data_IF_414554665643
#
_entry.id   IF_414554665643
#
_cell.length_a   1.000
_cell.length_b   1.000
_cell.length_c   1.000
_cell.angle_alpha   90.00
_cell.angle_beta   90.00
_cell.angle_gamma   90.00
#
_symmetry.space_group_name_H-M   'P 1'
#
loop_
_entity.id
_entity.type
_entity.pdbx_description
1 polymer ?
#
# COMPACT_ATOMS: atom_id res chain seq x y z
N UNK A 1 -10.32 0.36 -8.29
CA UNK A 1 -10.82 -1.06 -7.10
C UNK A 1 -11.43 -0.66 -5.89
N UNK A 2 -12.32 -0.67 -5.60
CA UNK A 2 -12.88 -0.73 -3.74
C UNK A 2 -11.81 -0.28 -2.63
N UNK A 3 -10.45 -0.66 -2.65
CA UNK A 3 -9.71 -0.67 -2.14
C UNK A 3 -8.42 0.73 -2.14
N UNK A 4 -8.63 1.41 -3.31
CA UNK A 4 -8.03 2.43 -3.25
C UNK A 4 -8.35 3.37 -2.49
N UNK A 5 -7.50 4.27 -2.02
CA UNK A 5 -7.72 5.17 -0.66
C UNK A 5 -8.84 6.42 -1.66
N UNK A 6 -8.73 6.79 -2.70
CA UNK A 6 -9.84 7.17 -3.28
C UNK A 6 -11.01 7.11 -3.20
N UNK A 7 -11.46 5.65 -3.24
CA UNK A 7 -12.55 5.32 -3.10
C UNK A 7 -13.22 5.11 -1.97
N UNK A 8 -12.05 5.19 -0.74
CA UNK A 8 -12.97 5.51 0.45
C UNK A 8 -13.42 7.13 0.84
N UNK A 9 -12.61 7.96 0.21
CA UNK A 9 -13.06 9.31 0.41
C UNK A 9 -14.02 9.84 -0.46
N UNK A 10 -14.19 8.74 -1.89
CA UNK A 10 -15.51 9.04 -2.62
C UNK A 10 -16.85 8.47 -1.74
N UNK A 11 -16.63 7.40 -0.61
CA UNK A 11 -17.53 7.04 0.03
C UNK A 11 -18.12 7.86 1.05
N UNK A 12 -16.74 8.60 1.93
CA UNK A 12 -17.49 9.47 2.80
C UNK A 12 -18.44 11.07 2.33
N UNK A 13 -17.89 10.95 0.82
CA UNK A 13 -18.43 12.34 -0.10
C UNK A 13 -20.10 11.69 -0.10
N UNK A 14 -19.40 10.45 -0.28
CA UNK A 14 -21.26 9.63 -0.73
C UNK A 14 -22.21 9.89 0.74
N UNK A 15 -21.57 9.55 1.77
CA UNK A 15 -22.12 9.13 2.99
C UNK A 15 -22.70 11.01 3.85
N UNK A 16 -21.58 12.12 3.03
CA UNK A 16 -22.29 13.28 3.51
C UNK A 16 -21.08 13.75 5.11
N UNK A 17 -19.93 12.98 5.31
CA UNK A 17 -19.24 13.03 6.09
C UNK A 17 -18.92 14.55 6.20
N UNK A 18 -19.09 14.98 7.45
CA UNK A 18 -18.98 16.55 7.97
C UNK A 18 -17.56 17.13 7.84
N UNK A 19 -16.60 16.37 7.85
CA UNK A 19 -14.97 16.24 8.04
C UNK A 19 -14.68 16.71 6.54
N UNK A 20 -15.32 16.06 6.07
CA UNK A 20 -14.61 15.99 4.03
C UNK A 20 -14.65 17.22 3.38
N UNK A 21 -15.22 18.29 4.04
CA UNK A 21 -15.33 19.75 3.56
C UNK A 21 -14.02 20.37 4.49
N UNK A 22 -13.09 20.05 5.15
CA UNK A 22 -12.06 20.49 5.68
C UNK A 22 -10.73 19.42 5.92
N UNK A 23 -10.83 18.61 4.44
CA UNK A 23 -10.04 17.77 4.34
C UNK A 23 -8.90 18.84 3.85
N UNK A 24 -7.66 18.79 4.32
CA UNK A 24 -6.21 19.39 4.05
C UNK A 24 -5.39 18.48 3.75
N UNK A 25 -4.97 17.38 3.76
CA UNK A 25 -4.08 16.11 3.58
C UNK A 25 -4.95 14.41 4.01
N UNK A 26 -5.10 13.89 2.98
CA UNK A 26 -5.16 12.78 2.35
C UNK A 26 -4.29 11.91 2.00
N UNK A 27 -3.99 10.67 3.19
CA UNK A 27 -2.05 10.11 2.62
C UNK A 27 -2.74 8.74 3.57
N UNK A 28 -1.51 7.80 3.36
CA UNK A 28 -1.45 6.76 4.10
C UNK A 28 -0.93 6.69 5.40
N UNK A 29 -1.01 5.76 6.43
CA UNK A 29 -0.32 5.44 7.66
C UNK A 29 0.97 5.97 7.53
N UNK A 30 1.90 5.13 6.16
CA UNK A 30 2.96 5.34 5.87
C UNK A 30 3.79 6.93 5.32
N UNK A 31 2.90 7.20 5.08
CA UNK A 31 2.72 9.02 4.72
C UNK A 31 2.80 9.68 6.02
N UNK A 32 1.59 9.80 6.44
CA UNK A 32 1.35 10.69 8.03
C UNK A 32 2.46 10.46 9.03
N UNK A 33 2.98 9.08 9.68
CA UNK A 33 4.27 8.99 10.10
C UNK A 33 5.45 9.52 9.57
N UNK A 34 5.59 9.61 8.48
CA UNK A 34 6.80 10.24 7.71
C UNK A 34 6.52 12.12 7.67
N UNK A 35 5.50 12.41 7.28
CA UNK A 35 4.77 13.85 8.08
C UNK A 35 5.50 13.95 9.06
N UNK A 36 5.02 13.50 10.03
CA UNK A 36 5.28 13.71 11.43
C UNK A 36 6.95 13.86 11.92
N UNK A 37 8.08 12.68 11.36
CA UNK A 37 8.89 13.06 11.60
C UNK A 37 9.97 13.63 10.86
N UNK A 38 9.34 14.30 9.46
CA UNK A 38 10.25 14.75 8.76
C UNK A 38 9.83 16.40 8.70
N UNK A 39 8.21 16.56 8.95
CA UNK A 39 7.34 17.80 8.18
C UNK A 39 7.05 17.85 7.21
N UNK A 40 7.73 16.75 6.19
CA UNK A 40 7.04 16.49 4.89
C UNK A 40 6.23 16.02 4.31
N UNK A 41 4.98 16.45 3.59
CA UNK A 41 3.67 15.67 3.00
C UNK A 41 4.50 15.33 1.24
N UNK A 42 5.05 13.88 1.44
CA UNK A 42 5.38 13.45 0.49
C UNK A 42 4.87 11.88 0.59
N UNK A 43 5.17 10.82 0.13
CA UNK A 43 4.81 9.35 -0.51
C UNK A 43 5.71 8.06 -1.36
N UNK A 44 5.95 7.36 -1.33
CA UNK A 44 6.38 7.04 -2.38
C UNK A 44 5.66 6.05 -3.31
N UNK A 45 6.13 5.99 -4.81
CA UNK A 45 5.23 6.14 -5.59
C UNK A 45 4.25 4.63 -5.85
N UNK A 46 5.01 3.63 -5.09
CA UNK A 46 4.04 2.21 -4.87
C UNK A 46 3.45 2.44 -4.20
N UNK A 47 3.23 3.37 -2.84
CA UNK A 47 2.20 3.58 -1.88
C UNK A 47 0.84 4.71 -2.52
N UNK A 48 1.82 5.43 -3.40
CA UNK A 48 0.68 6.27 -3.83
C UNK A 48 -0.13 5.78 -5.03
N UNK A 49 0.68 4.74 -5.36
CA UNK A 49 -0.41 4.19 -6.96
C UNK A 49 -1.39 3.16 -6.02
N UNK A 50 -1.26 3.03 -4.89
CA UNK A 50 -2.66 2.80 -4.01
C UNK A 50 -3.90 3.64 -3.39
N UNK A 51 -3.19 4.93 -3.95
CA UNK A 51 -3.97 5.88 -3.61
C UNK A 51 -5.30 6.27 -4.44
N UNK A 52 -4.40 6.38 -5.87
CA UNK A 52 -4.74 6.97 -7.28
C UNK A 52 -4.19 5.95 -8.14
N UNK A 53 -4.81 5.92 -9.21
CA UNK A 53 -3.54 5.34 -10.50
C UNK A 53 -2.80 6.55 -10.81
N UNK A 54 -1.32 6.17 -11.14
CA UNK A 54 -0.32 6.36 -11.16
C UNK A 54 0.23 6.47 -12.51
N UNK A 55 0.61 7.66 -13.62
CA UNK A 55 1.46 7.61 -14.98
C UNK A 55 2.46 7.19 -15.03
N UNK A 56 2.64 6.26 -16.09
CA UNK A 56 4.05 5.63 -15.98
C UNK A 56 5.51 6.44 -16.51
N UNK A 57 4.57 7.61 -17.33
CA UNK A 57 5.77 8.58 -18.00
C UNK A 57 5.95 9.73 -17.14
N UNK A 58 4.98 9.59 -16.50
CA UNK A 58 5.36 11.48 -15.30
C UNK A 58 5.67 10.73 -14.23
N UNK A 59 5.51 9.38 -13.84
CA UNK A 59 5.52 9.04 -12.43
C UNK A 59 4.89 9.91 -11.33
N UNK A 60 3.45 10.34 -12.11
CA UNK A 60 2.81 10.73 -10.75
C UNK A 60 1.44 10.35 -10.93
N UNK A 61 0.53 10.45 -9.88
CA UNK A 61 -0.41 11.19 -10.56
C UNK A 61 -1.31 11.11 -11.66
N UNK A 62 -2.11 10.34 -12.24
CA UNK A 62 -2.36 10.31 -13.66
C UNK A 62 -3.65 11.33 -13.68
N UNK A 63 -3.30 12.35 -14.45
CA UNK A 63 -3.87 13.70 -14.69
C UNK A 63 -5.62 13.91 -14.97
N UNK A 64 -5.43 12.84 -15.83
CA UNK A 64 -7.20 12.42 -16.57
C UNK A 64 -7.72 11.95 -15.61
N UNK A 65 -7.20 10.60 -14.51
CA UNK A 65 -7.98 10.63 -13.57
C UNK A 65 -8.29 11.46 -12.14
N UNK A 66 -7.27 12.53 -11.64
CA UNK A 66 -7.24 13.52 -10.99
C UNK A 66 -9.09 14.32 -11.54
N UNK A 67 -8.66 15.21 -12.76
CA UNK A 67 -9.29 15.79 -13.64
C UNK A 67 -11.08 15.56 -13.72
N UNK A 68 -11.22 13.74 -13.69
CA UNK A 68 -12.10 13.30 -13.88
C UNK A 68 -12.97 13.06 -12.36
N UNK A 69 -12.32 13.03 -11.31
CA UNK A 69 -12.48 12.76 -9.74
C UNK A 69 -13.27 14.11 -9.55
N UNK A 70 -12.14 15.45 -9.68
CA UNK A 70 -12.50 16.75 -9.23
C UNK A 70 -14.05 17.12 -9.97
N UNK A 71 -14.14 16.97 -11.54
CA UNK A 71 -15.39 16.53 -12.02
C UNK A 71 -16.20 16.42 -11.56
N UNK A 72 -16.27 15.23 -10.81
CA UNK A 72 -17.52 14.11 -10.26
C UNK A 72 -17.79 14.77 -8.94
N UNK A 73 -17.14 15.52 -7.93
CA UNK A 73 -17.56 15.99 -6.94
C UNK A 73 -17.40 18.12 -7.00
N UNK A 74 -17.47 18.38 -8.44
CA UNK A 74 -18.33 19.57 -8.48
C UNK A 74 -19.09 20.63 -8.06
N UNK A 75 -20.22 19.31 -8.10
CA UNK A 75 -21.63 19.75 -7.54
C UNK A 75 -21.49 19.86 -5.90
N UNK A 76 -20.41 19.55 -5.01
CA UNK A 76 -20.61 19.31 -3.73
C UNK A 76 -20.03 20.93 -3.25
N UNK A 77 -19.26 21.41 -4.24
CA UNK A 77 -18.76 22.56 -4.08
C UNK A 77 -17.76 22.93 -2.89
N UNK A 78 -16.62 21.74 -2.77
CA UNK A 78 -15.38 21.87 -1.42
C UNK A 78 -14.51 22.67 -2.20
N UNK A 79 -13.85 23.76 -1.07
CA UNK A 79 -12.69 24.21 -1.17
C UNK A 79 -11.68 23.90 -1.37
N UNK A 80 -11.30 22.71 -1.67
CA UNK A 80 -9.61 21.94 -2.42
C UNK A 80 -10.54 21.51 -3.22
N UNK A 81 -9.22 20.80 -4.50
CA UNK A 81 -8.85 20.19 -5.13
C UNK A 81 -8.53 18.77 -4.84
N UNK A 82 -8.11 17.89 -5.69
CA UNK A 82 -7.78 16.36 -5.35
C UNK A 82 -6.39 16.41 -5.57
N UNK A 83 -5.61 17.25 -6.62
CA UNK A 83 -4.30 17.24 -5.48
C UNK A 83 -3.53 18.25 -4.73
N UNK A 84 -4.75 19.47 -3.86
CA UNK A 84 -4.28 20.32 -2.97
C UNK A 84 -4.07 19.22 -1.67
N UNK A 85 -4.77 18.06 -2.07
CA UNK A 85 -4.65 17.32 -0.43
C UNK A 85 -4.36 16.13 -0.93
N UNK A 86 -3.80 15.81 -1.85
CA UNK A 86 -2.70 14.71 -2.20
C UNK A 86 -0.86 14.75 -2.05
N UNK A 87 -0.65 13.76 -1.36
CA UNK A 87 0.94 13.86 -0.76
C UNK A 87 1.78 13.81 -2.46
N UNK A 88 2.53 14.55 -2.49
CA UNK A 88 4.13 14.68 -3.74
C UNK A 88 4.56 13.66 -3.91
N UNK A 89 4.37 12.88 -4.72
CA UNK A 89 5.27 11.27 -5.28
C UNK A 89 6.64 11.47 -5.13
N UNK A 90 7.42 10.71 -4.85
CA UNK A 90 8.37 10.65 -4.96
C UNK A 90 8.90 8.77 -4.69
N UNK A 91 9.81 9.09 -6.15
CA UNK A 91 10.44 7.74 -6.57
C UNK A 91 11.53 7.06 -5.43
N UNK A 92 11.51 5.62 -5.51
CA UNK A 92 12.53 5.13 -4.58
C UNK A 92 14.08 5.52 -5.00
N UNK A 93 15.16 6.41 -3.66
CA UNK A 93 15.97 6.88 -4.34
C UNK A 93 15.91 8.48 -4.29
N UNK A 94 14.86 9.00 -4.24
CA UNK A 94 14.66 10.74 -4.05
C UNK A 94 15.11 10.97 -2.51
N UNK A 95 15.59 11.86 -2.30
CA UNK A 95 15.05 12.47 -0.90
C UNK A 95 13.96 12.82 -0.42
N UNK A 96 13.12 12.54 1.03
CA UNK A 96 12.18 12.89 1.05
C UNK A 96 12.32 13.53 2.22
N UNK A 97 13.47 14.09 2.43
CA UNK A 97 13.68 15.24 3.88
C UNK A 97 14.50 14.37 4.76
N UNK A 98 14.17 15.14 6.18
CA UNK A 98 15.59 15.03 6.75
C UNK A 98 14.66 14.62 8.48
N UNK A 99 15.14 13.82 9.27
CA UNK A 99 14.59 13.75 10.78
C UNK A 99 14.48 15.13 11.10
N UNK A 100 13.55 15.34 11.69
CA UNK A 100 13.39 16.65 12.65
C UNK A 100 14.16 16.08 13.87
N UNK A 101 14.28 17.46 14.77
CA UNK A 101 14.64 17.02 16.37
C UNK A 101 13.66 16.59 16.98
N UNK A 102 12.33 17.02 16.61
CA UNK A 102 11.02 16.68 16.88
C UNK A 102 10.63 14.95 16.62
N UNK A 103 10.80 14.60 15.70
CA UNK A 103 10.79 13.50 14.73
C UNK A 103 12.00 12.43 15.65
N UNK A 104 13.59 12.54 15.86
CA UNK A 104 14.37 12.11 16.36
C UNK A 104 13.45 12.12 17.64
N UNK A 105 13.20 13.12 18.26
CA UNK A 105 12.99 12.68 20.05
C UNK A 105 11.47 11.58 19.93
N UNK A 106 10.66 11.93 19.18
CA UNK A 106 9.53 11.21 18.80
C UNK A 106 9.73 9.30 18.66
N UNK A 107 10.90 9.47 17.82
CA UNK A 107 11.83 7.82 17.40
C UNK A 107 11.95 7.08 18.96
N UNK A 108 13.13 8.21 19.42
CA UNK A 108 14.07 7.24 20.05
C UNK A 108 14.40 8.38 21.46
N UNK A 109 13.19 8.30 22.57
CA UNK A 109 13.20 9.07 24.05
C UNK A 109 14.66 8.91 24.65
N UNK A 110 15.57 7.68 24.03
CA UNK A 110 17.01 8.07 25.04
C UNK A 110 17.72 9.11 24.25
N UNK A 111 17.63 9.31 23.36
CA UNK A 111 18.55 10.68 23.18
C UNK A 111 19.63 10.33 21.81
N UNK A 112 19.97 8.75 21.52
CA UNK A 112 20.57 8.43 20.75
C UNK A 112 20.48 8.66 19.58
N UNK A 113 18.70 9.00 18.86
CA UNK A 113 19.32 9.15 17.43
C UNK A 113 19.00 10.39 17.27
N UNK A 114 19.82 10.97 16.05
CA UNK A 114 19.98 12.59 15.87
C UNK A 114 19.18 12.93 15.05
N UNK A 115 18.88 14.01 14.90
CA UNK A 115 17.89 14.86 13.76
C UNK A 115 18.94 15.00 12.69
N UNK A 116 18.76 15.52 11.26
CA UNK A 116 19.60 15.74 10.28
C UNK A 116 19.94 14.52 9.42
N UNK A 117 19.29 13.04 9.97
CA UNK A 117 19.29 11.60 8.99
C UNK A 117 18.79 12.03 7.81
N UNK A 118 19.44 11.76 6.38
CA UNK A 118 18.24 11.73 5.19
C UNK A 118 17.24 10.92 5.76
N UNK A 119 15.80 10.70 4.97
CA UNK A 119 14.67 10.06 5.22
C UNK A 119 14.51 9.39 3.61
N UNK A 120 14.51 8.20 3.18
CA UNK A 120 14.08 7.93 2.30
C UNK A 120 12.04 8.09 1.62
N UNK A 121 11.39 8.16 0.78
CA UNK A 121 10.35 7.79 0.45
C UNK A 121 9.39 6.51 1.19
N UNK A 122 8.00 7.31 1.69
CA UNK A 122 7.98 6.40 2.71
C UNK A 122 7.40 5.11 1.65
N UNK A 123 7.08 4.09 2.03
CA UNK A 123 6.31 3.49 0.84
C UNK A 123 5.19 1.62 1.89
N UNK A 124 4.32 1.12 1.14
CA UNK A 124 3.44 0.10 1.80
C UNK A 124 4.48 -1.08 1.69
N UNK A 125 4.15 -2.15 2.92
CA UNK A 125 4.53 -3.61 2.43
C UNK A 125 4.78 -4.17 1.33
N UNK A 126 3.70 -3.59 0.49
CA UNK A 126 3.57 -4.63 -0.81
C UNK A 126 4.96 -4.48 -1.97
N UNK A 127 5.16 -2.95 -1.93
CA UNK A 127 6.72 -2.58 -2.92
C UNK A 127 7.48 -3.09 -1.88
N UNK A 128 7.95 -2.85 -0.69
CA UNK A 128 9.04 -3.03 0.06
C UNK A 128 9.33 -4.56 0.02
N UNK A 129 8.16 -5.06 -0.14
CA UNK A 129 8.19 -6.98 -0.29
C UNK A 129 8.86 -7.09 -1.47
N UNK A 130 8.31 -6.37 -3.09
CA UNK A 130 9.12 -6.55 -3.93
C UNK A 130 10.78 -6.19 -3.96
N UNK A 131 10.97 -4.99 -3.08
CA UNK A 131 12.57 -5.14 -2.91
C UNK A 131 13.13 -6.05 -1.88
N UNK A 132 12.44 -6.65 -1.42
CA UNK A 132 12.84 -7.60 -0.71
C UNK A 132 13.40 -8.62 -0.56
N UNK A 133 12.48 -9.35 -1.84
CA UNK A 133 12.36 -10.54 -2.94
C UNK A 133 13.12 -10.67 -4.63
N UNK A 134 13.83 -9.65 -4.67
CA UNK A 134 14.23 -8.80 -5.67
C UNK A 134 13.32 -9.11 -7.11
N UNK A 135 12.25 -8.38 -6.52
CA UNK A 135 11.34 -8.95 -7.88
C UNK A 135 10.75 -7.27 -8.05
N UNK A 136 11.75 -6.63 -8.61
CA UNK A 136 11.42 -5.20 -9.23
C UNK A 136 11.41 -5.16 -11.03
N UNK A 137 12.36 -6.24 -11.43
CA UNK A 137 12.39 -5.92 -12.76
C UNK A 137 11.56 -6.51 -13.76
N UNK A 138 11.67 -6.31 -14.94
CA UNK A 138 10.50 -6.43 -16.01
C UNK A 138 10.04 -8.12 -15.69
N UNK A 139 8.98 -8.85 -15.77
CA UNK A 139 8.86 -10.28 -15.99
C UNK A 139 9.41 -10.96 -14.54
N UNK A 140 9.59 -9.87 -13.67
CA UNK A 140 9.87 -10.88 -12.26
C UNK A 140 8.59 -10.56 -11.66
N UNK A 141 8.03 -11.21 -10.37
CA UNK A 141 6.81 -10.63 -9.56
C UNK A 141 7.31 -11.62 -8.30
N UNK A 142 6.43 -11.66 -7.17
CA UNK A 142 6.09 -11.79 -5.97
C UNK A 142 5.01 -12.56 -5.69
N UNK A 143 4.84 -13.27 -4.56
CA UNK A 143 3.53 -13.87 -4.15
C UNK A 143 3.74 -13.34 -2.49
N UNK A 144 2.91 -12.55 -1.72
CA UNK A 144 2.80 -12.30 -0.33
C UNK A 144 1.45 -13.28 -0.01
N UNK A 145 2.02 -13.98 0.95
CA UNK A 145 1.24 -14.99 1.72
C UNK A 145 0.91 -14.82 2.82
N UNK A 146 -0.21 -13.80 3.34
CA UNK A 146 -0.20 -13.43 4.88
C UNK A 146 -2.07 -13.91 5.32
N UNK A 147 -2.78 -13.02 6.34
CA UNK A 147 -3.73 -13.19 6.03
C UNK A 147 -4.88 -13.62 4.73
N UNK A 148 -4.31 -12.20 3.75
CA UNK A 148 -4.58 -12.49 2.60
C UNK A 148 -3.30 -12.87 1.69
N UNK A 149 -3.60 -13.07 0.61
CA UNK A 149 -2.68 -13.61 -0.80
C UNK A 149 -2.50 -12.52 -1.91
N UNK A 150 -1.62 -11.93 -2.10
CA UNK A 150 -1.48 -11.30 -3.63
C UNK A 150 -0.21 -11.53 -4.52
N UNK A 151 -0.40 -11.97 -5.89
CA UNK A 151 0.76 -12.08 -6.63
C UNK A 151 0.97 -10.56 -7.13
N UNK A 152 2.16 -10.10 -7.57
CA UNK A 152 2.32 -8.91 -7.68
C UNK A 152 3.39 -9.17 -8.99
N UNK A 153 3.13 -8.98 -10.63
CA UNK A 153 4.45 -8.95 -11.75
C UNK A 153 4.47 -8.09 -12.01
N UNK A 154 5.60 -7.44 -12.12
CA UNK A 154 6.72 -6.24 -13.03
C UNK A 154 5.99 -6.37 -14.61
N UNK A 155 5.42 -5.59 -15.10
CA UNK A 155 5.07 -5.89 -16.00
C UNK A 155 6.16 -5.06 -17.28
N UNK A 156 6.22 -5.82 -18.63
CA UNK A 156 7.05 -5.02 -19.94
C UNK A 156 6.21 -4.45 -20.67
N UNK A 157 5.15 -4.36 -20.47
CA UNK A 157 3.62 -3.64 -21.68
C UNK A 157 2.59 -3.51 -20.38
N UNK A 158 2.11 -2.45 -21.44
CA UNK A 158 0.96 -2.16 -20.64
C UNK A 158 -0.34 -3.00 -21.05
N UNK A 159 -1.41 -3.40 -19.79
CA UNK A 159 -2.57 -4.54 -20.22
C UNK A 159 -3.48 -4.08 -21.44
N UNK A 160 -3.83 -4.48 -22.22
CA UNK A 160 -4.42 -4.63 -23.71
C UNK A 160 -5.65 -4.10 -23.11
N UNK A 161 -6.21 -4.17 -21.98
CA UNK A 161 -7.63 -3.62 -22.11
C UNK A 161 -7.82 -3.72 -19.79
N UNK A 162 -8.38 -2.84 -19.53
CA UNK A 162 -9.23 -3.41 -17.83
C UNK A 162 -9.35 -4.86 -17.85
N UNK A 163 -9.09 -5.38 -16.77
CA UNK A 163 -9.42 -6.91 -15.99
C UNK A 163 -9.85 -5.91 -14.69
N UNK A 164 -11.13 -6.64 -13.78
CA UNK A 164 -11.54 -6.36 -13.21
C UNK A 164 -11.26 -6.80 -11.82
N UNK A 165 -10.31 -8.03 -12.30
CA UNK A 165 -9.40 -8.92 -11.01
C UNK A 165 -7.88 -8.13 -11.02
N UNK A 166 -7.32 -7.33 -11.42
CA UNK A 166 -6.13 -6.94 -11.83
C UNK A 166 -6.34 -5.30 -11.27
N UNK A 167 -5.46 -5.01 -10.19
CA UNK A 167 -5.58 -3.91 -9.78
C UNK A 167 -4.02 -3.70 -10.36
N UNK A 168 -3.71 -2.44 -10.86
CA UNK A 168 -2.80 -1.76 -11.21
C UNK A 168 -1.74 -0.67 -10.43
N UNK A 169 -0.71 -1.41 -9.95
CA UNK A 169 0.44 -0.33 -8.69
C UNK A 169 1.81 -0.11 -9.14
N UNK A 170 2.80 0.11 -8.51
CA UNK A 170 4.13 0.64 -8.94
C UNK A 170 4.58 -0.25 -8.16
N UNK A 171 6.17 -0.31 -8.91
CA UNK A 171 7.20 -0.89 -8.18
C UNK A 171 7.57 0.48 -7.25
N UNK A 172 8.51 0.72 -5.94
CA UNK A 172 8.91 1.70 -5.52
C UNK A 172 9.79 3.00 -6.85
N UNK A 173 10.10 2.33 -7.43
CA UNK A 173 10.75 2.90 -8.64
C UNK A 173 9.45 3.26 -9.94
N UNK A 174 8.24 2.87 -9.85
CA UNK A 174 6.95 3.41 -10.90
C UNK A 174 7.24 2.40 -11.75
N UNK A 175 7.92 1.55 -12.32
CA UNK A 175 7.70 0.25 -12.71
C UNK A 175 6.08 -0.29 -12.72
N UNK A 176 5.42 -0.49 -13.70
CA UNK A 176 3.79 -0.92 -13.70
C UNK A 176 3.97 -2.12 -13.42
N UNK A 177 3.33 -2.87 -12.09
CA UNK A 177 2.58 -3.55 -11.68
C UNK A 177 1.15 -4.50 -11.95
N UNK A 178 1.28 -4.87 -12.29
CA UNK A 178 -0.42 -6.32 -12.47
C UNK A 178 0.09 -6.69 -10.98
N UNK A 179 -1.18 -6.22 -10.23
CA UNK A 179 -1.39 -7.60 -8.41
C UNK A 179 -2.57 -7.89 -8.77
N UNK A 180 -2.89 -9.24 -8.09
CA UNK A 180 -3.29 -9.92 -7.92
C UNK A 180 -4.43 -10.14 -6.42
N UNK A 181 -5.33 -9.75 -5.88
CA UNK A 181 -5.41 -9.66 -4.32
C UNK A 181 -6.50 -10.61 -3.96
N UNK A 182 -6.28 -11.70 -3.05
CA UNK A 182 -7.12 -12.63 -2.70
C UNK A 182 -7.20 -12.82 -0.46
N UNK A 183 -8.39 -12.66 -0.29
CA UNK A 183 -8.78 -11.85 0.88
C UNK A 183 -8.40 -13.38 1.81
N UNK A 184 -7.84 -14.01 1.18
CA UNK A 184 -8.05 -15.50 2.00
C UNK A 184 -6.69 -16.10 1.78
N UNK A 185 -5.73 -16.60 2.78
CA UNK A 185 -4.87 -17.56 2.62
C UNK A 185 -4.54 -18.16 3.46
N UNK A 186 -3.55 -17.76 4.66
CA UNK A 186 -3.17 -18.67 6.07
C UNK A 186 -4.54 -18.99 6.77
N UNK A 187 -5.92 -18.32 6.67
CA UNK A 187 -7.12 -18.63 7.68
C UNK A 187 -7.49 -19.76 7.03
N UNK A 188 -7.55 -20.38 5.67
CA UNK A 188 -8.54 -21.35 4.91
C UNK A 188 -7.29 -22.39 4.72
N UNK A 189 -5.74 -22.26 4.94
CA UNK A 189 -4.84 -23.51 5.35
C UNK A 189 -5.41 -23.83 6.70
N UNK A 190 -5.02 -22.60 7.49
CA UNK A 190 -5.74 -23.13 8.98
C UNK A 190 -6.74 -24.01 9.37
N UNK A 191 -7.85 -24.03 8.40
CA UNK A 191 -9.25 -24.02 8.69
C UNK A 191 -8.71 -25.56 7.99
N UNK A 192 -8.61 -25.96 6.75
CA UNK A 192 -7.94 -27.43 6.42
C UNK A 192 -7.08 -28.13 7.37
N UNK A 193 -6.09 -27.40 8.04
CA UNK A 193 -4.94 -28.46 9.05
C UNK A 193 -6.03 -28.54 9.99
N UNK A 194 -6.80 -27.92 10.94
CA UNK A 194 -7.99 -28.36 11.99
C UNK A 194 -8.85 -29.31 11.42
N UNK A 195 -9.10 -29.42 10.47
CA UNK A 195 -9.89 -30.21 10.01
C UNK A 195 -9.37 -31.70 9.65
N UNK A 196 -8.26 -31.75 9.63
CA UNK A 196 -7.40 -32.90 10.09
C UNK A 196 -6.49 -32.91 11.11
N UNK A 197 -6.61 -32.07 12.26
CA UNK A 197 -6.62 -32.61 13.53
C UNK A 197 -7.44 -32.59 13.95
N UNK A 198 -8.74 -32.18 14.12
CA UNK A 198 -10.02 -33.21 14.38
C UNK A 198 -9.98 -34.44 14.17
N UNK A 199 -9.96 -34.43 13.10
CA UNK A 199 -10.16 -35.85 12.46
C UNK A 199 -9.23 -37.24 13.21
N UNK A 200 -7.95 -36.32 13.35
CA UNK A 200 -6.83 -37.48 14.22
C UNK A 200 -7.41 -37.40 15.95
N UNK A 201 -7.71 -36.49 16.32
CA UNK A 201 -8.06 -36.48 17.54
C UNK A 201 -9.76 -37.27 17.88
N UNK A 202 -10.21 -37.24 16.96
CA UNK A 202 -11.52 -38.13 16.53
C UNK A 202 -10.97 -39.28 17.25
N UNK A 203 -9.69 -39.91 16.63
CA UNK A 203 -9.05 -41.48 16.69
C UNK A 203 -8.52 -41.67 17.88
N UNK A 204 -8.47 -40.75 18.78
CA UNK A 204 -7.60 -40.70 19.94
C UNK A 204 -5.94 -40.32 19.59
N UNK A 205 -5.73 -39.82 18.50
CA UNK A 205 -4.14 -39.78 17.98
C UNK A 205 -4.12 -38.20 18.37
N UNK A 206 -3.20 -37.85 19.70
CA UNK A 206 -2.61 -36.59 19.82
C UNK A 206 -2.03 -35.80 18.45
N UNK A 207 -2.22 -34.63 18.07
CA UNK A 207 -1.96 -33.79 17.37
C UNK A 207 -0.58 -32.45 17.83
N UNK A 208 0.30 -32.60 17.41
CA UNK A 208 1.31 -31.10 17.99
C UNK A 208 1.46 -30.52 16.67
N UNK A 209 0.77 -29.15 17.03
CA UNK A 209 0.61 -28.12 15.67
C UNK A 209 1.85 -27.38 15.18
N UNK A 210 2.69 -27.10 16.49
CA UNK A 210 4.31 -27.35 15.95
C UNK A 210 5.04 -28.14 14.67
N UNK A 211 4.67 -29.39 15.09
CA UNK A 211 5.16 -30.34 14.66
C UNK A 211 4.96 -30.24 12.91
N UNK A 212 3.11 -30.04 12.93
CA UNK A 212 2.48 -30.44 11.96
C UNK A 212 3.08 -29.19 10.74
N UNK A 213 2.80 -27.87 11.82
CA UNK A 213 3.33 -26.75 10.38
C UNK A 213 5.07 -26.45 10.25
N UNK A 214 5.78 -27.18 11.21
CA UNK A 214 6.82 -27.64 10.69
C UNK A 214 7.52 -28.62 9.74
N UNK A 215 6.51 -29.84 9.23
CA UNK A 215 6.52 -30.48 8.42
C UNK A 215 5.98 -29.85 7.33
N UNK A 216 4.99 -29.21 6.80
CA UNK A 216 4.30 -28.84 5.94
C UNK A 216 4.95 -27.80 5.52
N UNK A 217 5.73 -26.34 6.28
CA UNK A 217 6.91 -26.00 5.45
C UNK A 217 8.00 -26.09 4.91
N UNK A 218 8.52 -27.27 5.35
CA UNK A 218 9.81 -27.67 4.64
C UNK A 218 9.51 -28.68 3.88
#
# INVERSE_FOLDING_TARGET
PLRWSISHLYQAILDNEEHVKDINYLTTLAGFIHWQITGKKVLGIGDASGMLPIDPVTKNYSAEMVAKFDELIAPKGYNWKLLDILPKVLSAGENAGFLTPEGAKMLDVSGHLKAGIPVCPPEGDAGTGMVATNAVKQRTGNVSAGTSSFSMIVLEKDLSKPYEMIDMVTTPDGSPVAMVHCNNCTSDLNAWINLFKEYQELLGIPVDMNEVYGKLYN
#
